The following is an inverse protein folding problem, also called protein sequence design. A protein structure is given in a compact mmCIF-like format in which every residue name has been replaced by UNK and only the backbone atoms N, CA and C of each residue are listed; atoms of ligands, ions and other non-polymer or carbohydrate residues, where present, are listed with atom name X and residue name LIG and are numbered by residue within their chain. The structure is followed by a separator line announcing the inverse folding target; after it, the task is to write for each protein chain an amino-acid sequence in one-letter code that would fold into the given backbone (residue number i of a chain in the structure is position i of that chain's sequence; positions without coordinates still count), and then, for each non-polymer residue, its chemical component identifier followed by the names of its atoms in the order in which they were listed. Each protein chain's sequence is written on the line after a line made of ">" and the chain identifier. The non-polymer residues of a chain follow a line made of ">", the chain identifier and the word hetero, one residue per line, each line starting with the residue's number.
data_IF_558673617912
#
_entry.id   IF_558673617912
#
_cell.length_a   1.000
_cell.length_b   1.000
_cell.length_c   1.000
_cell.angle_alpha   90.00
_cell.angle_beta   90.00
_cell.angle_gamma   90.00
#
_symmetry.space_group_name_H-M   'P 1'
#
loop_
_entity.id
_entity.type
_entity.pdbx_description
1 polymer ?
#
# COMPACT_ATOMS: atom_id res chain seq x y z
N UNK A 1 32.78 29.30 15.24
CA UNK A 1 32.80 27.86 14.32
C UNK A 1 31.45 27.90 13.53
N UNK A 2 31.32 27.49 12.63
CA UNK A 2 30.00 27.10 11.18
C UNK A 2 29.47 26.11 11.83
N UNK A 3 28.40 26.53 12.15
CA UNK A 3 27.70 25.32 12.63
C UNK A 3 27.35 23.95 11.65
N UNK A 4 28.20 22.65 11.77
CA UNK A 4 27.82 21.61 10.90
C UNK A 4 27.01 21.44 10.75
N UNK A 5 26.81 21.31 9.09
CA UNK A 5 26.01 21.11 7.87
C UNK A 5 25.39 19.56 7.66
N UNK A 6 24.36 19.18 7.85
CA UNK A 6 24.08 17.99 7.28
C UNK A 6 22.84 18.20 6.70
N UNK A 7 23.09 16.72 5.27
CA UNK A 7 21.74 16.90 4.52
C UNK A 7 20.45 16.47 5.51
N UNK A 8 19.51 17.66 4.79
CA UNK A 8 18.02 17.38 5.27
C UNK A 8 17.28 16.01 5.94
N UNK A 9 16.97 15.33 4.81
CA UNK A 9 16.81 14.04 5.23
C UNK A 9 17.35 13.25 6.47
N UNK A 10 19.09 13.39 6.60
CA UNK A 10 19.60 12.89 7.94
C UNK A 10 19.16 13.73 9.33
N UNK A 11 19.53 14.73 8.93
CA UNK A 11 19.13 16.09 10.21
C UNK A 11 17.63 15.72 10.70
N UNK A 12 17.16 15.57 9.96
CA UNK A 12 15.17 15.46 10.03
C UNK A 12 15.23 14.26 11.30
N UNK A 13 15.69 12.88 10.42
CA UNK A 13 15.44 11.50 11.16
C UNK A 13 16.48 11.79 12.60
N UNK A 14 17.82 12.19 12.56
CA UNK A 14 18.72 12.56 13.75
C UNK A 14 17.97 13.48 14.59
N UNK A 15 17.07 14.00 14.49
CA UNK A 15 16.52 15.29 15.46
C UNK A 15 15.05 14.40 15.70
N UNK A 16 14.41 13.38 15.25
CA UNK A 16 13.65 12.58 15.82
C UNK A 16 12.42 13.10 15.21
N UNK A 17 12.40 14.03 14.33
CA UNK A 17 10.90 14.56 13.36
C UNK A 17 10.53 14.03 12.40
N UNK A 18 11.07 12.56 11.74
CA UNK A 18 10.62 11.75 11.38
C UNK A 18 11.66 10.67 11.60
N UNK A 19 10.50 9.13 11.35
CA UNK A 19 11.21 7.93 11.71
C UNK A 19 12.45 7.11 10.85
N UNK A 20 12.18 8.34 9.79
CA UNK A 20 12.45 7.28 8.69
C UNK A 20 13.51 8.04 7.29
N UNK A 21 14.44 8.06 7.16
CA UNK A 21 15.14 9.10 5.63
C UNK A 21 13.99 8.98 4.54
N UNK A 22 13.48 7.77 4.19
CA UNK A 22 12.06 7.76 3.30
C UNK A 22 11.20 8.73 3.68
N UNK A 23 10.74 8.71 5.13
CA UNK A 23 9.45 9.94 5.20
C UNK A 23 9.94 11.08 5.37
N UNK A 24 11.18 11.12 5.45
CA UNK A 24 11.65 12.68 5.36
C UNK A 24 11.97 13.34 4.17
N UNK A 25 12.21 12.58 3.33
CA UNK A 25 12.23 12.55 1.89
C UNK A 25 11.11 12.90 1.23
N UNK A 26 9.87 12.38 1.93
CA UNK A 26 8.88 12.37 1.03
C UNK A 26 7.91 13.72 1.63
N UNK A 27 8.39 13.76 2.48
CA UNK A 27 8.08 15.55 3.14
C UNK A 27 8.40 16.75 2.56
N UNK A 28 9.18 16.61 2.07
CA UNK A 28 10.45 17.02 1.86
C UNK A 28 10.06 17.68 0.75
N UNK A 29 10.05 16.49 -0.22
CA UNK A 29 9.02 16.68 -1.84
C UNK A 29 7.86 17.07 -2.01
N UNK A 30 6.75 16.58 -0.74
CA UNK A 30 5.51 17.35 -0.35
C UNK A 30 5.60 18.40 -0.42
N UNK A 31 7.26 19.27 0.01
CA UNK A 31 7.03 20.64 0.07
C UNK A 31 6.95 21.24 1.52
N UNK A 32 6.59 20.13 2.70
CA UNK A 32 5.80 20.30 4.02
C UNK A 32 7.38 20.27 4.91
N UNK A 33 8.32 20.21 4.79
CA UNK A 33 9.88 21.01 5.59
C UNK A 33 10.34 22.26 5.40
N UNK A 34 10.39 22.80 6.55
CA UNK A 34 11.02 24.35 6.63
C UNK A 34 12.22 24.39 7.20
N UNK A 35 13.22 24.93 6.95
CA UNK A 35 14.19 25.30 7.96
C UNK A 35 14.54 27.02 8.19
N UNK A 36 14.46 27.44 9.31
CA UNK A 36 14.71 29.08 9.71
C UNK A 36 13.69 29.67 8.56
N UNK A 37 12.40 29.31 8.71
CA UNK A 37 11.04 29.97 7.93
C UNK A 37 11.86 29.48 5.89
N UNK A 38 12.81 29.00 5.76
CA UNK A 38 12.63 28.40 4.16
C UNK A 38 12.17 27.25 4.11
N UNK A 39 11.52 27.13 2.79
CA UNK A 39 11.25 25.55 2.28
C UNK A 39 12.54 24.73 1.76
N UNK A 40 12.45 23.46 2.47
CA UNK A 40 13.51 23.15 2.22
C UNK A 40 12.90 22.00 0.67
N UNK A 41 13.74 21.82 -0.75
CA UNK A 41 13.11 21.39 -2.13
C UNK A 41 14.30 20.19 -2.12
N UNK A 42 15.03 19.82 -1.41
CA UNK A 42 15.78 19.38 -1.58
C UNK A 42 16.45 18.07 -0.38
N UNK A 43 16.24 16.85 -0.15
CA UNK A 43 16.62 15.66 0.26
C UNK A 43 18.19 15.96 1.01
N UNK A 44 19.15 16.08 -0.19
CA UNK A 44 20.35 16.26 -0.03
C UNK A 44 20.72 18.02 -0.02
N UNK A 45 20.06 18.71 0.78
CA UNK A 45 19.99 20.23 0.86
C UNK A 45 20.70 20.46 2.71
N UNK A 46 21.73 21.07 2.38
CA UNK A 46 22.62 21.06 3.81
C UNK A 46 21.71 22.30 4.49
N UNK A 47 21.27 21.68 5.47
CA UNK A 47 20.69 22.44 6.77
C UNK A 47 21.64 22.68 7.71
N UNK A 48 21.92 24.09 8.76
CA UNK A 48 22.21 23.88 10.07
C UNK A 48 22.11 22.90 10.64
N UNK A 49 23.22 22.45 11.50
CA UNK A 49 22.44 21.48 13.15
C UNK A 49 21.97 21.89 13.51
N UNK A 50 22.02 23.04 13.99
CA UNK A 50 20.80 24.17 15.33
C UNK A 50 19.90 24.96 14.11
N UNK A 51 19.31 24.71 13.00
CA UNK A 51 18.41 25.16 12.60
C UNK A 51 17.07 24.64 13.09
N UNK A 52 15.97 26.12 13.08
CA UNK A 52 14.58 25.98 13.68
C UNK A 52 14.12 25.05 12.11
N UNK A 53 13.53 23.46 12.93
CA UNK A 53 12.87 22.80 11.80
C UNK A 53 11.60 23.23 11.48
N UNK A 54 10.37 23.38 10.84
CA UNK A 54 9.18 22.93 11.12
C UNK A 54 9.21 21.84 9.98
N UNK A 55 8.12 20.53 10.33
CA UNK A 55 7.99 19.37 9.60
C UNK A 55 6.56 18.91 9.60
N UNK A 56 5.91 18.53 8.81
CA UNK A 56 4.49 17.31 8.65
C UNK A 56 5.03 16.41 7.97
N UNK A 57 4.07 15.63 8.11
CA UNK A 57 4.31 14.19 7.39
C UNK A 57 3.63 13.96 6.17
N UNK A 58 4.09 13.42 4.94
CA UNK A 58 3.45 13.29 3.97
C UNK A 58 2.10 13.21 3.83
N UNK A 59 2.01 12.26 4.27
CA UNK A 59 0.77 11.28 4.38
C UNK A 59 0.40 10.78 6.18
N UNK A 60 -1.32 10.75 5.89
CA UNK A 60 -1.37 10.57 7.90
C UNK A 60 -1.39 8.68 8.02
N UNK A 61 -0.53 8.02 6.98
CA UNK A 61 -0.41 6.89 7.80
C UNK A 61 0.91 6.10 7.26
N UNK A 62 1.74 5.16 7.92
CA UNK A 62 2.91 5.13 8.01
C UNK A 62 3.42 4.63 6.27
N UNK A 63 2.64 4.52 5.07
CA UNK A 63 3.06 4.89 3.69
C UNK A 63 1.80 5.01 2.91
N UNK A 64 2.77 5.51 1.76
CA UNK A 64 1.24 5.83 0.68
C UNK A 64 0.35 4.77 0.44
N UNK A 65 0.42 3.68 1.00
CA UNK A 65 -0.65 2.32 0.52
C UNK A 65 -1.74 2.58 1.49
N UNK A 66 -1.46 3.44 2.88
CA UNK A 66 -2.78 4.08 3.44
C UNK A 66 -3.32 4.72 2.35
N UNK A 67 -2.96 5.56 1.88
CA UNK A 67 -3.81 6.72 1.63
C UNK A 67 -4.71 6.04 0.28
N UNK A 68 -3.95 5.24 -0.33
CA UNK A 68 -4.56 4.48 -1.52
C UNK A 68 -5.72 3.44 -1.31
N UNK A 69 -5.76 3.02 -0.09
CA UNK A 69 -6.77 1.93 0.79
C UNK A 69 -8.11 2.85 1.11
N UNK A 70 -7.54 3.93 1.71
CA UNK A 70 -8.38 5.10 2.52
C UNK A 70 -9.20 5.40 1.35
N UNK A 71 -8.90 5.92 0.60
CA UNK A 71 -9.50 6.28 -1.24
C UNK A 71 -10.33 5.45 -2.00
N UNK A 72 -10.10 4.17 -1.21
CA UNK A 72 -10.86 2.63 -2.09
C UNK A 72 -11.85 2.34 -1.44
N UNK A 73 -12.04 2.35 0.24
CA UNK A 73 -12.72 2.24 1.20
C UNK A 73 -14.19 3.72 0.75
N UNK A 74 -13.77 4.78 0.41
CA UNK A 74 -14.61 5.81 0.41
C UNK A 74 -15.22 5.59 -0.90
N UNK A 75 -14.70 4.85 -2.20
CA UNK A 75 -15.55 4.68 -3.47
C UNK A 75 -15.78 3.62 -3.66
N UNK A 76 -15.56 2.37 -2.48
CA UNK A 76 -16.49 0.95 -2.64
C UNK A 76 -16.31 0.32 -1.42
N UNK A 77 -17.19 1.29 -0.34
CA UNK A 77 -17.12 0.80 0.84
C UNK A 77 -17.58 -0.62 1.27
N UNK A 78 -16.71 -0.97 2.26
CA UNK A 78 -17.15 -2.53 2.88
C UNK A 78 -17.12 -2.64 4.22
N UNK A 79 -17.66 -3.26 4.71
CA UNK A 79 -17.59 -3.19 6.30
C UNK A 79 -16.24 -4.09 6.58
N UNK A 80 -15.45 -3.60 8.02
CA UNK A 80 -14.26 -4.16 7.88
C UNK A 80 -14.54 -3.89 9.84
N UNK A 81 -14.81 -3.28 10.36
CA UNK A 81 -15.26 -3.65 12.01
C UNK A 81 -15.16 -4.93 12.24
N UNK A 82 -14.88 -4.95 13.08
CA UNK A 82 -14.86 -6.60 13.96
C UNK A 82 -14.87 -7.99 12.93
N UNK A 83 -13.83 -7.50 11.75
CA UNK A 83 -13.53 -8.78 10.64
C UNK A 83 -12.21 -9.44 11.25
N UNK A 84 -12.12 -10.48 10.23
CA UNK A 84 -10.69 -10.70 9.92
C UNK A 84 -10.35 -10.39 8.72
N UNK A 85 -9.04 -9.69 8.53
CA UNK A 85 -8.65 -9.36 7.04
C UNK A 85 -7.39 -9.52 6.39
N UNK A 86 -7.14 -9.96 5.47
CA UNK A 86 -6.36 -10.52 4.53
C UNK A 86 -5.40 -9.29 4.09
N UNK A 87 -4.39 -8.74 4.23
CA UNK A 87 -3.34 -7.57 3.87
C UNK A 87 -2.03 -8.45 3.02
N UNK A 88 -2.55 -8.54 1.33
CA UNK A 88 -1.46 -9.31 0.85
C UNK A 88 -0.35 -8.19 0.24
N UNK A 89 0.66 -7.82 0.52
CA UNK A 89 1.73 -7.12 0.01
C UNK A 89 1.83 -6.50 1.17
N UNK A 90 2.04 -6.59 2.28
CA UNK A 90 1.44 -5.61 3.63
C UNK A 90 2.83 -4.56 3.59
N UNK A 91 3.86 -4.79 2.77
CA UNK A 91 5.66 -4.09 3.04
C UNK A 91 5.35 -3.14 4.38
N UNK A 92 5.21 -2.09 4.39
CA UNK A 92 5.34 -1.20 5.45
C UNK A 92 4.10 -1.30 6.76
N UNK A 93 3.22 -2.01 6.14
CA UNK A 93 2.01 -1.46 6.50
C UNK A 93 0.91 -0.40 6.44
N UNK A 94 1.09 -0.29 4.98
CA UNK A 94 0.08 1.00 5.11
C UNK A 94 -1.22 0.43 4.93
N UNK A 95 -2.02 -0.53 4.59
CA UNK A 95 -3.34 -0.92 4.01
C UNK A 95 -3.31 -1.70 5.38
N UNK A 96 -2.29 -2.16 6.11
CA UNK A 96 -3.00 -2.91 7.44
C UNK A 96 -3.47 -1.89 8.64
N UNK A 97 -2.62 -0.54 8.59
CA UNK A 97 -2.99 0.38 9.50
C UNK A 97 -4.50 0.78 9.15
N UNK A 98 -4.69 1.29 8.16
CA UNK A 98 -6.29 1.40 7.32
C UNK A 98 -7.29 0.21 8.04
N UNK A 99 -6.90 -0.59 7.67
CA UNK A 99 -7.61 -1.64 8.10
C UNK A 99 -7.76 -2.05 10.03
N UNK A 100 -6.53 -1.71 10.67
CA UNK A 100 -7.40 -1.49 12.27
C UNK A 100 -7.46 -0.29 12.13
N UNK A 101 -7.36 1.23 11.74
CA UNK A 101 -8.09 1.81 12.32
C UNK A 101 -9.83 1.78 11.63
N UNK A 102 -10.24 0.73 10.99
CA UNK A 102 -11.67 0.91 10.35
C UNK A 102 -11.81 -0.26 11.30
N UNK A 103 -11.47 -0.80 12.17
CA UNK A 103 -11.88 -1.49 13.23
C UNK A 103 -11.44 -2.81 12.97
N UNK A 104 -10.98 -3.68 12.04
CA UNK A 104 -10.81 -4.69 12.13
C UNK A 104 -10.26 -5.83 13.21
N UNK A 105 -10.75 -6.53 13.49
CA UNK A 105 -10.80 -7.72 14.68
C UNK A 105 -8.99 -7.98 14.90
N UNK A 106 -8.69 -8.83 13.89
CA UNK A 106 -7.25 -9.34 12.76
C UNK A 106 -6.69 -9.06 11.64
N UNK A 107 -5.60 -8.48 11.36
CA UNK A 107 -5.19 -8.67 10.39
C UNK A 107 -3.94 -9.82 9.55
N UNK A 108 -4.31 -10.49 9.18
CA UNK A 108 -3.02 -11.62 8.38
C UNK A 108 -2.50 -10.45 7.62
N UNK A 109 -1.03 -9.83 7.94
CA UNK A 109 -0.36 -8.89 6.77
C UNK A 109 0.68 -9.96 6.10
N UNK A 110 0.56 -10.50 5.04
CA UNK A 110 1.56 -11.30 4.06
C UNK A 110 2.29 -10.55 3.68
N UNK A 111 3.62 -10.65 3.35
CA UNK A 111 4.67 -10.13 2.39
C UNK A 111 5.87 -11.16 2.74
N UNK A 112 6.49 -10.87 0.77
CA UNK A 112 8.00 -11.26 0.83
C UNK A 112 8.97 -10.83 1.48
N UNK A 113 8.91 -9.63 1.91
CA UNK A 113 9.98 -9.14 2.58
C UNK A 113 10.28 -9.25 3.51
N UNK A 114 11.45 -9.21 4.39
CA UNK A 114 11.32 -9.18 5.56
C UNK A 114 11.83 -7.78 6.05
N UNK A 115 11.09 -7.68 8.08
CA UNK A 115 11.85 -7.01 8.46
C UNK A 115 10.92 -5.14 8.01
N UNK A 116 9.58 -5.09 7.53
CA UNK A 116 9.65 -4.19 6.65
C UNK A 116 8.37 -3.37 7.46
N UNK A 117 7.60 -3.97 8.25
CA UNK A 117 6.38 -3.83 8.51
C UNK A 117 7.18 -2.78 9.65
N UNK A 118 6.55 -1.30 9.19
CA UNK A 118 6.79 -0.11 10.45
C UNK A 118 6.93 -0.46 11.67
N UNK A 119 7.47 -0.22 12.08
CA UNK A 119 7.86 -0.02 13.96
C UNK A 119 6.52 -0.12 15.08
N UNK A 120 5.57 1.33 14.45
CA UNK A 120 4.49 1.22 15.36
C UNK A 120 3.47 0.32 15.14
N UNK A 121 3.28 -0.71 14.51
CA UNK A 121 2.81 -1.54 14.00
C UNK A 121 3.42 -2.82 14.09
N UNK A 122 4.56 -3.40 14.76
CA UNK A 122 5.10 -4.25 15.08
C UNK A 122 4.60 -4.70 16.19
N UNK A 123 4.01 -6.20 16.96
CA UNK A 123 3.96 -6.68 18.41
C UNK A 123 2.24 -6.66 18.39
N UNK A 124 1.77 -5.53 17.43
CA UNK A 124 0.42 -5.23 17.76
C UNK A 124 -0.51 -6.81 18.11
N UNK A 125 -1.76 -6.54 19.13
CA UNK A 125 -1.70 -7.70 19.10
C UNK A 125 -3.21 -8.33 18.43
N UNK A 126 -3.80 -7.27 17.56
CA UNK A 126 -4.52 -7.61 16.02
C UNK A 126 -3.34 -7.90 14.94
N UNK A 127 -2.38 -7.96 14.62
CA UNK A 127 -1.36 -8.05 13.56
C UNK A 127 -0.78 -9.60 13.89
N UNK A 128 -1.38 -10.35 12.72
CA UNK A 128 -0.18 -11.75 12.59
C UNK A 128 0.92 -11.01 11.31
N UNK A 129 1.97 -10.88 12.26
CA UNK A 129 2.78 -10.98 10.43
C UNK A 129 3.37 -11.83 10.28
N UNK A 130 3.04 -12.24 8.65
CA UNK A 130 3.60 -13.55 7.98
C UNK A 130 4.63 -12.85 7.07
N UNK A 131 5.64 -11.64 7.31
CA UNK A 131 6.66 -11.72 6.89
C UNK A 131 7.56 -13.03 5.86
N UNK A 132 8.48 -12.83 4.90
CA UNK A 132 9.35 -13.80 4.47
C UNK A 132 7.88 -15.14 3.51
N UNK A 133 6.73 -14.47 3.29
CA UNK A 133 5.42 -15.18 3.16
C UNK A 133 5.14 -15.25 1.52
N UNK A 134 5.56 -15.83 0.56
CA UNK A 134 4.86 -15.88 -0.43
C UNK A 134 3.53 -16.03 -0.71
N UNK A 135 2.21 -15.73 -1.04
CA UNK A 135 0.77 -15.83 -0.45
C UNK A 135 0.68 -16.90 -1.11
N UNK A 136 1.03 -17.36 -2.71
CA UNK A 136 1.45 -18.57 -3.23
C UNK A 136 1.35 -19.74 -2.49
N UNK A 137 2.63 -19.73 -1.84
CA UNK A 137 3.00 -20.68 -0.77
C UNK A 137 1.95 -21.11 0.06
N UNK A 138 0.60 -19.93 0.66
CA UNK A 138 -0.29 -20.32 1.29
C UNK A 138 -1.27 -20.87 0.86
N UNK A 139 -1.44 -21.24 -0.41
CA UNK A 139 -2.63 -22.21 -1.65
C UNK A 139 -2.50 -23.45 -0.70
N UNK A 140 -4.26 -24.17 -0.48
CA UNK A 140 -4.31 -25.25 0.39
C UNK A 140 -4.13 -25.18 1.25
N UNK A 141 -3.50 -24.17 2.03
CA UNK A 141 -3.23 -24.11 3.92
C UNK A 141 -4.33 -23.76 4.81
N UNK A 142 -4.59 -23.19 5.31
CA UNK A 142 -5.81 -23.11 6.53
C UNK A 142 -5.02 -21.75 7.52
N UNK A 143 -5.48 -20.81 7.65
CA UNK A 143 -5.14 -19.70 8.66
C UNK A 143 -6.08 -19.88 9.58
N UNK A 144 -5.23 -19.23 11.17
CA UNK A 144 -6.49 -19.55 12.24
C UNK A 144 -7.48 -19.26 12.39
N UNK A 145 -7.62 -18.52 10.98
CA UNK A 145 -8.77 -17.61 10.93
C UNK A 145 -9.32 -17.02 9.85
N UNK A 146 -10.50 -17.58 9.38
CA UNK A 146 -11.05 -17.33 7.97
C UNK A 146 -10.78 -15.54 7.34
N UNK A 147 -10.13 -14.63 6.73
CA UNK A 147 -10.51 -13.48 6.46
C UNK A 147 -11.98 -12.97 5.49
N UNK A 148 -12.64 -12.02 6.10
CA UNK A 148 -13.69 -11.52 5.21
C UNK A 148 -13.45 -11.05 4.61
N UNK A 149 -12.76 -10.09 4.66
CA UNK A 149 -11.85 -8.89 3.96
C UNK A 149 -10.44 -9.50 3.80
N UNK A 150 -10.47 -9.34 2.18
CA UNK A 150 -8.78 -9.37 0.88
C UNK A 150 -8.52 -8.19 0.80
N UNK A 151 -7.01 -7.32 1.30
CA UNK A 151 -6.94 -6.83 0.57
C UNK A 151 -5.39 -6.62 -0.21
N UNK A 152 -5.05 -6.55 -1.07
CA UNK A 152 -3.90 -6.79 -2.11
C UNK A 152 -3.36 -5.63 -2.99
N UNK A 153 -2.32 -5.31 -2.85
CA UNK A 153 -0.99 -4.46 -3.10
C UNK A 153 0.20 -4.98 -2.93
N UNK A 154 0.47 -5.78 -4.38
CA UNK A 154 1.36 -6.38 -4.58
C UNK A 154 2.39 -5.66 -5.94
N UNK A 155 3.95 -5.98 -5.73
CA UNK A 155 4.36 -5.76 -6.39
C UNK A 155 5.17 -6.86 -7.26
N UNK A 156 5.74 -6.29 -8.50
CA UNK A 156 6.77 -7.02 -9.32
C UNK A 156 5.45 -8.49 -9.71
N UNK A 157 4.45 -8.47 -9.44
CA UNK A 157 3.71 -10.09 -9.85
C UNK A 157 2.43 -9.57 -10.77
N UNK A 158 2.02 -10.95 -11.27
CA UNK A 158 0.48 -9.91 -11.73
C UNK A 158 -0.58 -10.72 -10.84
N UNK A 159 -1.82 -9.72 -10.72
CA UNK A 159 -3.42 -10.24 -9.49
C UNK A 159 -3.78 -11.71 -10.06
N UNK A 160 -3.69 -12.29 -11.66
CA UNK A 160 -3.82 -13.30 -12.05
C UNK A 160 -3.20 -14.76 -11.50
N UNK A 161 -1.86 -14.38 -10.70
CA UNK A 161 -1.34 -15.37 -9.83
C UNK A 161 -2.25 -15.80 -8.27
N UNK A 162 -2.42 -13.93 -7.96
CA UNK A 162 -2.25 -13.63 -6.70
C UNK A 162 -3.85 -13.82 -6.02
N UNK A 163 -4.74 -13.28 -7.00
CA UNK A 163 -6.04 -13.41 -6.52
C UNK A 163 -6.71 -14.82 -6.18
N UNK A 164 -6.52 -16.47 -7.15
CA UNK A 164 -6.67 -17.74 -7.06
C UNK A 164 -6.06 -17.70 -4.78
N UNK A 165 -5.05 -17.59 -5.15
CA UNK A 165 -4.18 -17.61 -3.76
C UNK A 165 -4.90 -17.33 -2.40
N UNK A 166 -5.36 -15.66 -2.44
CA UNK A 166 -5.31 -14.94 -1.61
C UNK A 166 -6.99 -15.39 -1.18
N UNK A 167 -8.14 -16.11 -2.75
CA UNK A 167 -9.32 -16.12 -2.53
C UNK A 167 -9.84 -17.52 -1.84
N UNK A 168 -8.32 -18.67 -2.05
CA UNK A 168 -8.53 -19.41 -1.40
C UNK A 168 -8.61 -19.58 0.00
N UNK A 169 -8.10 -18.56 0.74
CA UNK A 169 -8.24 -18.94 2.15
C UNK A 169 -9.27 -17.87 2.76
N UNK A 170 -9.64 -16.94 1.94
CA UNK A 170 -10.87 -16.34 2.47
C UNK A 170 -12.07 -16.91 2.78
N UNK A 171 -13.01 -16.24 3.56
CA UNK A 171 -14.45 -16.83 4.14
C UNK A 171 -15.01 -16.62 2.80
N UNK A 172 -16.24 -17.29 2.85
CA UNK A 172 -17.60 -16.96 1.88
C UNK A 172 -18.78 -16.86 2.84
N UNK A 173 -19.80 -14.90 2.74
CA UNK A 173 -19.24 -14.48 2.22
C UNK A 173 -18.07 -13.91 2.11
N UNK A 174 -17.30 -13.16 1.17
CA UNK A 174 -15.97 -12.07 1.35
C UNK A 174 -15.83 -10.86 0.62
N UNK A 175 -15.31 -9.84 1.09
CA UNK A 175 -15.28 -8.70 0.61
C UNK A 175 -13.65 -8.49 -0.21
N UNK A 176 -13.80 -8.00 -1.51
CA UNK A 176 -12.03 -7.78 -1.99
C UNK A 176 -12.00 -6.34 -2.51
N UNK A 177 -10.67 -6.18 -2.12
CA UNK A 177 -10.25 -4.66 -3.03
C UNK A 177 -8.72 -4.76 -3.29
N UNK A 178 -8.27 -5.00 -4.77
CA UNK A 178 -7.14 -5.47 -5.74
C UNK A 178 -6.80 -4.53 -6.20
N UNK A 179 -5.17 -4.17 -5.62
CA UNK A 179 -4.63 -2.79 -6.47
C UNK A 179 -3.76 -3.68 -7.97
N UNK A 180 -5.18 -2.93 -9.00
CA UNK A 180 -4.09 -2.93 -10.60
C UNK A 180 -3.10 -2.25 -10.47
N UNK A 181 -1.96 -2.70 -11.20
CA UNK A 181 -1.10 -2.23 -11.26
C UNK A 181 -0.70 -2.10 -12.89
N UNK A 182 -0.86 -1.35 -13.79
CA UNK A 182 -0.94 -2.00 -15.06
C UNK A 182 1.03 -2.09 -15.59
N UNK A 183 2.41 -1.70 -15.05
CA UNK A 183 3.08 -1.90 -15.93
C UNK A 183 3.11 -3.45 -15.14
N UNK A 184 2.93 -3.85 -14.12
CA UNK A 184 3.06 -5.55 -13.82
C UNK A 184 1.98 -6.75 -14.50
N UNK A 185 0.89 -6.31 -15.20
CA UNK A 185 0.05 -7.10 -15.78
C UNK A 185 0.22 -6.65 -17.09
N UNK A 186 0.86 -5.68 -17.97
CA UNK A 186 1.30 -5.87 -19.58
C UNK A 186 2.06 -5.75 -19.95
N UNK A 187 2.73 -6.89 -19.83
CA UNK A 187 4.01 -7.32 -20.06
C UNK A 187 4.59 -6.76 -21.30
N UNK A 188 6.06 -5.72 -21.33
CA UNK A 188 6.71 -4.79 -22.57
C UNK A 188 5.62 -3.92 -23.30
N UNK A 189 4.64 -3.25 -22.59
CA UNK A 189 3.81 -2.25 -23.03
C UNK A 189 4.15 -0.84 -22.39
N UNK A 190 5.70 -0.63 -21.36
CA UNK A 190 6.08 0.16 -20.44
C UNK A 190 7.05 0.91 -21.74
N UNK A 191 6.96 2.60 -20.80
CA UNK A 191 7.91 3.07 -22.03
C UNK A 191 9.45 2.81 -21.39
N UNK A 192 10.37 3.36 -21.78
CA UNK A 192 12.23 2.75 -21.25
C UNK A 192 11.98 2.95 -19.47
N UNK A 193 11.07 4.08 -18.91
CA UNK A 193 11.14 4.21 -17.36
C UNK A 193 9.66 2.80 -16.14
N UNK A 194 9.67 2.22 -17.24
CA UNK A 194 8.14 1.29 -16.92
C UNK A 194 7.12 1.77 -16.85
N UNK A 195 6.91 3.19 -17.06
CA UNK A 195 5.62 3.97 -16.85
C UNK A 195 4.79 3.79 -18.45
N UNK A 196 3.21 3.05 -18.19
CA UNK A 196 2.20 2.81 -19.19
C UNK A 196 1.46 4.00 -18.99
N UNK A 197 1.14 4.75 -20.10
CA UNK A 197 0.65 6.33 -20.11
C UNK A 197 -0.84 5.74 -21.28
N UNK A 198 -0.74 4.84 -22.07
CA UNK A 198 -1.64 4.62 -22.91
C UNK A 198 -2.91 4.06 -22.15
N UNK A 199 -4.35 5.09 -22.24
CA UNK A 199 -5.52 4.78 -21.66
C UNK A 199 -5.83 3.72 -22.01
N UNK A 200 -5.82 2.81 -23.53
CA UNK A 200 -6.25 1.68 -24.10
C UNK A 200 -5.73 0.63 -23.66
N UNK A 201 -4.34 0.59 -23.02
CA UNK A 201 -3.70 -0.46 -22.69
C UNK A 201 -3.93 -0.51 -20.99
N UNK A 202 -4.32 0.70 -20.11
CA UNK A 202 -5.02 0.77 -19.15
C UNK A 202 -6.39 0.38 -19.05
N UNK A 203 -7.23 0.21 -20.20
CA UNK A 203 -8.50 -0.49 -19.72
C UNK A 203 -8.44 -2.04 -20.32
N UNK A 204 -7.33 -2.41 -21.46
CA UNK A 204 -7.52 -3.81 -21.53
C UNK A 204 -7.45 -4.52 -20.59
N UNK A 205 -6.02 -4.01 -19.43
CA UNK A 205 -5.57 -4.68 -18.22
C UNK A 205 -7.09 -4.64 -17.34
N UNK A 206 -7.43 -3.68 -17.37
CA UNK A 206 -9.03 -3.38 -16.29
C UNK A 206 -9.50 -4.39 -16.05
N UNK A 207 -10.12 -4.15 -17.94
CA UNK A 207 -11.30 -5.36 -18.31
C UNK A 207 -11.03 -6.64 -18.28
N UNK A 208 -9.64 -7.36 -18.47
CA UNK A 208 -9.15 -8.27 -18.49
C UNK A 208 -8.29 -8.71 -16.95
N UNK A 209 -8.16 -8.41 -15.83
CA UNK A 209 -7.80 -8.21 -14.38
C UNK A 209 -9.82 -8.42 -14.02
N UNK A 210 -10.34 -7.43 -14.24
CA UNK A 210 -11.94 -7.80 -13.98
C UNK A 210 -12.75 -9.65 -14.46
N UNK A 211 -12.32 -9.70 -15.80
CA UNK A 211 -12.77 -11.06 -16.28
C UNK A 211 -12.32 -12.08 -15.91
N UNK A 212 -10.92 -11.65 -14.61
CA UNK A 212 -10.15 -13.11 -14.69
C UNK A 212 -10.80 -12.82 -13.28
N UNK A 213 -11.12 -12.20 -12.71
CA UNK A 213 -11.93 -12.10 -10.94
C UNK A 213 -13.31 -12.70 -10.77
N UNK A 214 -13.61 -12.46 -12.32
CA UNK A 214 -15.31 -12.98 -12.11
C UNK A 214 -15.03 -14.61 -12.42
N UNK A 215 -14.12 -14.87 -13.14
CA UNK A 215 -13.87 -16.10 -13.52
C UNK A 215 -13.48 -16.95 -12.24
N UNK A 216 -13.22 -16.68 -11.07
CA UNK A 216 -13.02 -17.00 -9.66
C UNK A 216 -14.15 -16.82 -9.18
N UNK A 217 -15.06 -16.70 -9.58
CA UNK A 217 -16.68 -16.23 -9.15
C UNK A 217 -17.27 -15.07 -8.52
N UNK A 218 -15.68 -14.29 -8.23
CA UNK A 218 -16.39 -13.01 -7.73
C UNK A 218 -17.67 -11.42 -8.16
N UNK A 219 -18.50 -11.48 -7.89
CA UNK A 219 -19.48 -10.57 -8.14
C UNK A 219 -18.93 -9.37 -7.74
N UNK A 220 -20.37 -8.31 -7.86
CA UNK A 220 -20.06 -6.81 -7.76
C UNK A 220 -18.80 -6.08 -8.28
N UNK A 221 -18.43 -6.36 -9.02
CA UNK A 221 -16.77 -5.67 -9.63
C UNK A 221 -16.77 -4.73 -10.11
N UNK A 222 -16.28 -3.60 -9.44
CA UNK A 222 -16.36 -2.39 -9.66
C UNK A 222 -14.75 -2.26 -10.32
N UNK A 223 -14.28 -1.60 -11.17
CA UNK A 223 -12.92 -1.16 -11.52
C UNK A 223 -13.09 0.89 -11.32
N UNK A 224 -12.27 1.40 -10.45
CA UNK A 224 -11.74 2.43 -10.09
C UNK A 224 -10.16 2.77 -10.37
N UNK A 225 -10.02 3.98 -10.37
CA UNK A 225 -8.58 4.91 -10.44
C UNK A 225 -8.15 5.06 -9.12
N UNK A 226 -7.10 4.36 -8.87
CA UNK A 226 -6.76 4.84 -7.19
C UNK A 226 -6.47 6.35 -6.80
N UNK A 227 -6.95 6.89 -5.71
CA UNK A 227 -6.84 8.21 -5.03
C UNK A 227 -5.18 9.00 -5.70
N UNK A 228 -4.34 8.12 -5.62
CA UNK A 228 -2.96 8.87 -5.74
C UNK A 228 -2.35 7.80 -7.28
N UNK A 229 -1.14 8.07 -7.38
CA UNK A 229 -0.26 7.39 -8.44
C UNK A 229 0.45 6.56 -7.93
N UNK A 230 1.03 5.71 -8.44
CA UNK A 230 2.21 4.74 -7.89
C UNK A 230 3.60 5.68 -7.52
N UNK A 231 4.47 4.79 -6.86
CA UNK A 231 5.67 5.90 -6.76
C UNK A 231 6.43 6.20 -8.02
N UNK A 232 6.31 5.21 -8.99
CA UNK A 232 7.26 5.48 -10.09
C UNK A 232 6.49 6.65 -10.63
N UNK A 233 5.05 7.04 -10.89
CA UNK A 233 4.17 7.80 -11.65
C UNK A 233 3.67 7.03 -12.76
N UNK A 234 3.27 5.71 -12.43
CA UNK A 234 1.80 5.04 -13.00
C UNK A 234 0.64 5.30 -12.50
N UNK A 235 -0.27 5.26 -13.14
CA UNK A 235 -1.85 4.88 -13.12
C UNK A 235 -2.03 3.74 -12.22
N UNK A 236 -2.45 3.64 -11.22
CA UNK A 236 -2.95 2.44 -10.86
C UNK A 236 -4.35 1.92 -10.11
N UNK A 237 -5.10 1.32 -9.99
CA UNK A 237 -6.42 1.02 -10.29
C UNK A 237 -6.79 0.16 -9.18
N UNK A 238 -8.07 0.07 -8.25
CA UNK A 238 -8.72 -0.83 -7.68
C UNK A 238 -9.46 -1.14 -8.76
N UNK A 239 -9.62 -2.50 -7.56
CA UNK A 239 -11.23 -3.80 -8.71
C UNK A 239 -11.33 -3.80 -6.88
N UNK A 240 -13.00 -3.48 -6.61
CA UNK A 240 -13.56 -3.57 -5.83
C UNK A 240 -14.74 -5.23 -6.28
N UNK A 241 -14.95 -5.99 -4.84
CA UNK A 241 -15.44 -7.33 -5.54
C UNK A 241 -16.25 -7.75 -3.94
N UNK A 242 -17.17 -9.01 -4.39
CA UNK A 242 -17.20 -9.62 -3.73
C UNK A 242 -17.62 -10.93 -3.90
N UNK A 243 -17.30 -12.24 -2.82
CA UNK A 243 -17.21 -13.37 -3.45
C UNK A 243 -18.64 -14.22 -2.18
N UNK A 244 -18.98 -15.35 -2.94
CA UNK A 244 -19.66 -16.26 -1.79
C UNK A 244 -20.89 -15.58 -1.34
N UNK A 245 -21.20 -14.37 -1.90
CA UNK A 245 -22.89 -14.10 -1.55
C UNK A 245 -23.65 -14.08 -3.10
N UNK A 246 -25.12 -14.32 -2.59
CA UNK A 246 -25.82 -14.85 -3.42
C UNK A 246 -26.49 -13.27 -3.83
#
# INVERSE_FOLDING_TARGET
>A
MNPSRKRADVALVERGLFESRARAQAAIEAGLVFADGRKITKSSEPIAADAVIQAEQAYPYVSRGGVKLAGALARYPIAIEGYVCLDVGASTGGFTEVLLAEGASLVFAVDVGRDQLHPSLRGHPKIISMEQTDIRDLEGKRLPARPDVVVIDASFISLKTVLPAALALAAAPMSLLALIKPQFEAQGRHNKRGIIKDAKVHRAVCDDIASFAASLGCTDITVFPSSIEGGDGNIEFFLGARRGGA
#
